data_IF_052476375722
#
_entry.id   IF_052476375722
#
_cell.length_a   1.000
_cell.length_b   1.000
_cell.length_c   1.000
_cell.angle_alpha   90.00
_cell.angle_beta   90.00
_cell.angle_gamma   90.00
#
_symmetry.space_group_name_H-M   'P 1'
#
loop_
_entity.id
_entity.type
_entity.pdbx_description
1 polymer ?
#
# COMPACT_ATOMS: atom_id res chain seq x y z
N UNK A 1 -4.59 -14.42 18.04
CA UNK A 1 -5.24 -14.01 16.96
C UNK A 1 -5.37 -14.96 16.09
N UNK A 2 -6.41 -16.19 15.60
CA UNK A 2 -6.47 -17.11 14.63
C UNK A 2 -6.58 -16.58 12.92
N UNK A 3 -6.19 -17.32 12.24
CA UNK A 3 -6.56 -16.84 10.94
C UNK A 3 -8.20 -16.89 10.46
N UNK A 4 -8.84 -17.41 11.01
CA UNK A 4 -10.25 -17.04 10.82
C UNK A 4 -10.40 -15.54 10.99
N UNK A 5 -10.11 -15.24 12.51
CA UNK A 5 -10.12 -13.52 13.23
C UNK A 5 -8.98 -12.48 12.28
N UNK A 6 -8.18 -13.16 11.47
CA UNK A 6 -7.50 -12.24 10.74
C UNK A 6 -8.37 -12.59 9.19
N UNK A 7 -9.11 -13.40 8.93
CA UNK A 7 -9.93 -13.36 7.25
C UNK A 7 -11.76 -12.51 7.83
N UNK A 8 -11.72 -12.76 9.19
CA UNK A 8 -13.27 -11.62 9.69
C UNK A 8 -12.63 -10.30 9.45
N UNK A 9 -11.18 -9.91 10.04
CA UNK A 9 -10.91 -8.12 9.88
C UNK A 9 -10.72 -8.26 8.29
N UNK A 10 -10.24 -8.91 7.68
CA UNK A 10 -10.16 -8.79 5.98
C UNK A 10 -11.47 -8.45 5.33
N UNK A 11 -12.19 -9.20 5.84
CA UNK A 11 -13.44 -8.75 5.33
C UNK A 11 -14.10 -7.96 5.52
N UNK A 12 -14.08 -7.17 6.77
CA UNK A 12 -14.62 -6.36 7.07
C UNK A 12 -14.13 -4.89 6.51
N UNK A 13 -13.01 -4.94 6.38
CA UNK A 13 -12.10 -4.07 5.69
C UNK A 13 -11.99 -4.06 3.94
N UNK A 14 -12.76 -5.14 3.40
CA UNK A 14 -13.30 -5.07 2.23
C UNK A 14 -14.43 -4.44 1.85
N UNK A 15 -15.48 -4.72 2.82
CA UNK A 15 -16.87 -3.96 2.88
C UNK A 15 -16.82 -2.75 2.95
N UNK A 16 -15.97 -2.03 3.82
CA UNK A 16 -15.69 -0.54 4.54
C UNK A 16 -15.53 0.15 2.87
N UNK A 17 -14.32 -0.68 2.65
CA UNK A 17 -13.80 0.18 1.28
C UNK A 17 -14.38 0.04 -0.20
N UNK A 18 -15.29 -0.80 0.34
CA UNK A 18 -16.25 -1.01 -1.74
C UNK A 18 -17.05 0.11 -1.99
N UNK A 19 -17.42 0.43 -0.70
CA UNK A 19 -18.44 1.36 -0.65
C UNK A 19 -17.69 3.09 -1.19
N UNK A 20 -16.75 2.96 -1.39
CA UNK A 20 -15.99 4.14 -1.68
C UNK A 20 -15.61 3.95 -2.92
N UNK A 21 -16.02 4.66 -4.07
CA UNK A 21 -15.83 5.05 -5.02
C UNK A 21 -14.57 5.32 -5.42
N UNK A 22 -14.10 6.37 -4.69
CA UNK A 22 -12.94 6.91 -5.01
C UNK A 22 -11.48 6.26 -4.59
N UNK A 23 -11.91 4.94 -3.61
CA UNK A 23 -10.52 4.32 -3.57
C UNK A 23 -10.61 2.85 -5.17
N UNK A 24 -9.13 3.25 -5.79
CA UNK A 24 -9.43 2.46 -6.94
C UNK A 24 -8.92 1.42 -6.71
N UNK A 25 -7.51 1.50 -5.81
CA UNK A 25 -6.77 -0.23 -5.47
C UNK A 25 -6.59 -0.05 -3.89
N UNK A 26 -7.12 -1.07 -3.32
CA UNK A 26 -6.29 -1.17 -1.91
C UNK A 26 -5.71 -2.41 -1.56
N UNK A 27 -4.94 -2.00 -0.76
CA UNK A 27 -3.55 -3.39 -0.57
C UNK A 27 -3.15 -3.68 1.08
N UNK A 28 -3.42 -4.73 1.91
CA UNK A 28 -2.84 -4.67 3.13
C UNK A 28 -1.27 -5.33 3.20
N UNK A 29 -0.25 -5.09 4.34
CA UNK A 29 0.76 -5.07 3.71
C UNK A 29 0.65 -4.88 5.70
N UNK A 30 2.57 -5.58 5.47
CA UNK A 30 2.92 -5.50 6.66
C UNK A 30 3.22 -6.64 7.82
N UNK A 31 3.40 -6.53 9.10
CA UNK A 31 3.49 -7.30 10.27
C UNK A 31 1.85 -8.38 10.05
N UNK A 32 0.93 -7.56 9.81
CA UNK A 32 -0.59 -8.05 10.14
C UNK A 32 -0.71 -9.16 9.25
N UNK A 33 -0.17 -9.43 8.47
CA UNK A 33 0.17 -10.54 7.35
C UNK A 33 0.84 -11.63 7.83
N UNK A 34 1.84 -11.20 8.44
CA UNK A 34 3.15 -12.34 9.01
C UNK A 34 3.04 -13.13 9.84
N UNK A 35 2.62 -12.59 11.03
CA UNK A 35 2.41 -12.43 12.44
C UNK A 35 1.44 -12.07 13.43
N UNK A 36 1.43 -12.65 14.95
CA UNK A 36 0.60 -12.26 15.56
C UNK A 36 1.19 -10.81 16.42
N UNK A 37 2.41 -10.82 16.34
CA UNK A 37 2.92 -9.57 16.99
C UNK A 37 2.63 -8.30 16.62
N UNK A 38 1.91 -8.03 15.40
CA UNK A 38 1.48 -6.16 15.28
C UNK A 38 0.71 -5.78 15.80
N UNK A 39 0.90 -4.55 15.28
CA UNK A 39 0.80 -3.38 16.38
C UNK A 39 -0.92 -2.54 16.02
N UNK A 40 -0.46 -2.16 14.76
CA UNK A 40 -0.91 -1.98 13.62
C UNK A 40 -1.59 -2.61 12.57
N UNK A 41 -2.80 -2.17 11.85
CA UNK A 41 -2.72 -2.62 10.20
C UNK A 41 -2.46 -1.86 9.59
N UNK A 42 -1.64 -2.23 8.52
CA UNK A 42 -1.38 -0.79 7.48
C UNK A 42 -1.65 -1.31 5.81
N UNK A 43 -2.37 -0.27 5.67
CA UNK A 43 -3.07 -0.14 4.44
C UNK A 43 -2.16 0.57 2.96
N UNK A 44 -2.54 0.12 2.23
CA UNK A 44 -2.05 1.02 0.96
C UNK A 44 -3.35 1.71 -0.11
N UNK A 45 -3.51 2.65 -0.29
CA UNK A 45 -4.23 2.91 -1.17
C UNK A 45 -4.12 3.74 -2.82
N UNK A 46 -4.61 3.01 -3.87
CA UNK A 46 -4.79 4.37 -5.00
C UNK A 46 -6.07 5.07 -4.75
N UNK A 47 -5.59 6.01 -4.79
CA UNK A 47 -7.34 6.81 -5.06
C UNK A 47 -7.64 7.48 -6.44
N UNK A 48 -8.41 7.79 -6.72
CA UNK A 48 -9.30 9.20 -7.76
C UNK A 48 -8.83 10.37 -7.10
N UNK A 49 -8.64 11.42 -8.00
CA UNK A 49 -8.29 12.94 -7.90
C UNK A 49 -6.98 13.18 -7.65
N UNK A 50 -6.91 14.80 -7.31
CA UNK A 50 -5.93 15.29 -7.07
C UNK A 50 -6.10 15.88 -5.72
N UNK A 51 -5.20 16.00 -4.84
CA UNK A 51 -5.94 16.79 -3.63
C UNK A 51 -4.33 17.88 -2.76
N UNK A 52 -4.88 18.90 -2.45
CA UNK A 52 -3.90 19.61 -1.68
C UNK A 52 -3.31 18.58 -0.33
N UNK A 53 -2.07 19.14 -0.35
CA UNK A 53 -1.48 18.33 1.30
C UNK A 53 -2.27 18.71 2.52
N UNK A 54 -2.85 19.53 2.90
CA UNK A 54 -3.68 19.79 3.61
C UNK A 54 -5.19 18.74 3.61
N UNK A 55 -5.85 18.86 2.04
CA UNK A 55 -6.71 17.66 2.16
C UNK A 55 -6.58 16.54 2.14
N UNK A 56 -5.44 15.87 1.48
CA UNK A 56 -5.07 14.51 1.64
C UNK A 56 -4.68 14.52 2.74
N UNK A 57 -4.39 14.76 3.74
CA UNK A 57 -4.03 14.28 5.22
C UNK A 57 -5.30 14.28 6.12
N UNK A 58 -6.44 15.27 5.70
CA UNK A 58 -7.53 14.99 6.23
C UNK A 58 -8.61 14.04 5.54
N UNK A 59 -8.24 13.83 4.57
CA UNK A 59 -8.74 12.55 3.40
C UNK A 59 -8.47 11.52 3.79
N UNK A 60 -7.22 11.03 4.24
CA UNK A 60 -6.77 9.79 4.63
C UNK A 60 -7.13 9.90 6.05
N UNK A 61 -6.92 10.67 7.30
CA UNK A 61 -7.48 10.52 8.20
C UNK A 61 -8.60 10.09 8.62
N UNK A 62 -9.34 10.57 7.54
CA UNK A 62 -11.13 10.08 7.60
C UNK A 62 -10.85 8.89 7.22
N UNK A 63 -10.36 8.24 6.22
CA UNK A 63 -10.39 7.05 5.52
C UNK A 63 -10.34 6.00 6.83
N UNK A 64 -9.29 6.61 7.30
CA UNK A 64 -8.11 5.44 8.44
C UNK A 64 -9.45 5.14 9.86
N UNK A 65 -9.74 6.73 10.14
CA UNK A 65 -11.10 6.68 11.25
C UNK A 65 -12.22 5.83 11.41
N UNK A 66 -12.34 5.49 9.50
CA UNK A 66 -13.99 4.82 8.99
C UNK A 66 -13.06 3.33 9.08
N UNK A 67 -12.34 3.06 8.25
CA UNK A 67 -11.56 1.33 8.52
C UNK A 67 -11.58 1.28 10.17
N UNK A 68 -10.88 1.90 11.00
CA UNK A 68 -11.16 1.40 12.66
C UNK A 68 -12.45 1.24 12.91
N UNK A 69 -13.22 1.73 12.81
CA UNK A 69 -14.77 1.89 12.97
C UNK A 69 -15.40 0.27 12.57
N UNK A 70 -15.18 -0.17 11.62
CA UNK A 70 -15.43 -1.31 10.58
C UNK A 70 -15.38 -2.37 11.56
N UNK A 71 -13.97 -2.51 12.03
CA UNK A 71 -13.17 -4.07 12.52
C UNK A 71 -13.54 -3.95 13.63
N UNK A 72 -13.96 -5.33 13.74
CA UNK A 72 -13.91 -5.93 15.60
C UNK A 72 -12.98 -7.39 15.96
N UNK A 73 -12.04 -7.32 16.68
CA UNK A 73 -11.81 -5.96 17.25
C UNK A 73 -10.88 -5.12 16.79
N UNK A 74 -11.09 -4.06 17.57
CA UNK A 74 -10.68 -2.31 16.82
C UNK A 74 -8.93 -2.76 16.76
N UNK A 75 -8.56 -1.92 15.80
CA UNK A 75 -6.92 -2.05 16.08
C UNK A 75 -6.82 -0.78 15.27
N UNK A 76 -5.39 -0.02 15.58
CA UNK A 76 -5.43 1.05 14.62
C UNK A 76 -4.74 0.47 13.08
N UNK A 77 -5.31 2.03 12.82
CA UNK A 77 -4.95 1.80 11.05
C UNK A 77 -3.84 2.56 10.55
N UNK A 78 -2.58 2.04 10.09
CA UNK A 78 -1.95 3.15 9.57
C UNK A 78 -1.50 2.98 7.98
N UNK A 79 -3.04 4.60 7.55
CA UNK A 79 -3.39 4.42 6.49
C UNK A 79 -2.39 5.15 5.29
N UNK A 80 -1.67 4.76 3.77
CA UNK A 80 -0.74 5.82 3.13
C UNK A 80 -1.33 5.29 1.87
N UNK A 81 -1.15 6.68 1.43
CA UNK A 81 -1.88 6.91 0.33
C UNK A 81 -0.51 6.45 -0.57
N UNK A 82 -0.69 5.72 -1.87
CA UNK A 82 0.64 5.08 -3.09
C UNK A 82 0.56 6.21 -3.83
N UNK A 83 -0.50 7.14 -4.56
CA UNK A 83 -0.04 7.42 -5.92
C UNK A 83 1.16 8.40 -6.25
N UNK A 84 1.82 9.26 -5.16
CA UNK A 84 2.96 9.93 -4.82
C UNK A 84 3.74 9.53 -4.09
N UNK A 85 3.51 8.27 -3.71
CA UNK A 85 4.62 7.06 -2.71
C UNK A 85 5.94 7.29 -3.57
N UNK A 86 6.96 7.11 -2.89
CA UNK A 86 8.33 6.53 -3.16
C UNK A 86 7.87 4.81 -3.88
N UNK A 87 8.70 5.07 -5.15
CA UNK A 87 8.95 3.81 -6.50
C UNK A 87 9.17 2.49 -4.77
N UNK A 88 9.87 2.75 -4.55
CA UNK A 88 10.73 1.53 -3.62
C UNK A 88 9.56 0.92 -2.25
N UNK A 89 8.85 2.26 -1.89
CA UNK A 89 7.64 1.60 -1.35
C UNK A 89 6.52 1.25 -1.73
N UNK A 90 5.86 1.69 -3.03
CA UNK A 90 4.91 0.75 -4.06
C UNK A 90 5.58 -0.20 -4.31
N UNK A 91 6.79 -0.46 -4.73
CA UNK A 91 6.92 -2.24 -5.27
C UNK A 91 6.78 -2.92 -3.97
N UNK A 92 7.15 -2.20 -3.04
CA UNK A 92 7.28 -3.71 -1.72
C UNK A 92 5.68 -3.41 -1.23
N UNK A 93 4.90 -2.68 -1.36
CA UNK A 93 3.21 -3.04 -1.33
C UNK A 93 3.10 -3.83 -2.33
N UNK A 94 2.88 -3.86 -3.79
CA UNK A 94 2.81 -4.45 -4.69
C UNK A 94 3.13 -6.38 -4.48
N UNK A 95 4.63 -6.32 -4.22
CA UNK A 95 4.99 -7.76 -4.02
C UNK A 95 4.96 -8.38 -2.82
N UNK A 96 4.53 -7.92 -1.78
CA UNK A 96 4.31 -8.32 -0.58
C UNK A 96 2.86 -8.58 0.02
N UNK A 97 2.06 -7.13 -0.38
CA UNK A 97 0.78 -7.38 -0.68
C UNK A 97 0.08 -8.09 -0.32
N UNK A 98 -1.01 -8.14 -0.01
CA UNK A 98 -2.64 -8.92 -0.13
C UNK A 98 -3.45 -8.09 -0.81
N UNK A 99 -4.09 -8.22 -2.04
CA UNK A 99 -4.75 -6.97 -2.14
C UNK A 99 -6.40 -7.44 -1.84
N UNK A 100 -6.88 -5.86 -1.02
CA UNK A 100 -7.87 -5.94 -0.78
C UNK A 100 -8.88 -5.41 -1.60
N UNK A 101 -8.91 -4.48 -2.17
CA UNK A 101 -10.31 -4.30 -3.65
C UNK A 101 -9.80 -3.74 -4.10
N UNK A 102 -10.34 -4.15 -5.19
CA UNK A 102 -9.93 -3.33 -6.66
C UNK A 102 -11.14 -2.74 -7.66
N UNK A 103 -11.16 -1.93 -8.65
CA UNK A 103 -12.16 -1.70 -9.00
C UNK A 103 -12.53 -1.63 -10.00
N UNK A 104 -11.31 -1.79 -10.73
CA UNK A 104 -10.94 -2.93 -11.96
C UNK A 104 -10.06 -3.26 -12.44
N UNK A 105 -9.50 -4.58 -13.27
CA UNK A 105 -8.75 -5.65 -13.15
C UNK A 105 -8.03 -4.36 -14.04
N UNK A 106 -7.85 -3.86 -15.05
CA UNK A 106 -7.18 -2.98 -16.26
C UNK A 106 -6.42 -1.73 -15.35
N UNK A 107 -6.95 -0.94 -14.18
CA UNK A 107 -6.50 -0.15 -13.41
C UNK A 107 -5.91 -0.80 -12.01
N UNK A 108 -5.85 -2.09 -12.09
CA UNK A 108 -4.67 -3.22 -11.15
C UNK A 108 -3.17 -3.43 -12.17
N UNK A 109 -3.43 -4.02 -13.17
CA UNK A 109 -2.46 -4.54 -13.73
C UNK A 109 -1.73 -3.40 -14.59
N UNK A 110 -2.24 -2.16 -14.71
CA UNK A 110 -1.52 -0.95 -14.92
C UNK A 110 -0.72 -0.33 -13.90
N UNK A 111 -1.45 -0.32 -12.56
CA UNK A 111 -0.63 0.29 -11.73
C UNK A 111 0.49 -1.16 -11.11
N UNK A 112 0.48 -2.04 -10.68
CA UNK A 112 1.54 -2.93 -10.65
C UNK A 112 2.58 -3.35 -11.83
N UNK A 113 1.97 -3.32 -12.96
CA UNK A 113 3.16 -3.16 -14.29
C UNK A 113 3.97 -2.16 -13.91
N UNK A 114 3.25 -0.83 -13.79
CA UNK A 114 4.14 0.57 -13.68
C UNK A 114 4.71 0.72 -12.07
N UNK A 115 4.82 0.35 -11.41
CA UNK A 115 5.78 0.09 -10.47
C UNK A 115 6.69 -0.95 -10.66
N UNK A 116 6.26 -2.19 -11.26
CA UNK A 116 7.51 -3.04 -11.39
C UNK A 116 8.27 -2.74 -12.40
N UNK A 117 7.86 -1.55 -13.15
CA UNK A 117 8.79 -0.94 -14.58
C UNK A 117 9.70 -0.04 -14.09
N UNK A 118 9.01 0.83 -13.10
CA UNK A 118 9.56 1.96 -12.44
C UNK A 118 10.71 1.47 -11.51
N UNK A 119 10.62 0.29 -11.16
CA UNK A 119 11.38 -0.27 -9.52
C UNK A 119 12.84 -0.77 -10.58
N UNK A 120 12.47 -1.48 -11.60
CA UNK A 120 13.46 -2.24 -12.10
C UNK A 120 14.55 -0.88 -12.94
N UNK A 121 14.05 0.10 -13.33
CA UNK A 121 14.74 1.20 -13.88
C UNK A 121 15.69 1.37 -12.72
N UNK A 122 15.21 1.69 -11.49
CA UNK A 122 15.66 2.60 -10.76
C UNK A 122 17.02 1.53 -10.27
N UNK A 123 16.52 0.54 -10.20
CA UNK A 123 17.68 -0.75 -9.61
C UNK A 123 18.71 -0.42 -10.28
N UNK A 124 18.43 -0.61 -11.81
CA UNK A 124 19.44 -0.70 -12.91
C UNK A 124 20.19 0.72 -12.57
N UNK A 125 19.88 1.87 -12.64
CA UNK A 125 20.37 3.34 -12.65
C UNK A 125 21.80 3.49 -11.11
N UNK A 126 20.92 2.53 -9.98
CA UNK A 126 21.55 2.55 -8.59
C UNK A 126 22.77 1.14 -8.65
N UNK A 127 22.58 -0.18 -9.18
CA UNK A 127 23.63 -0.76 -9.86
C UNK A 127 24.73 0.47 -10.75
N UNK A 128 24.38 0.59 -11.67
CA UNK A 128 25.44 1.31 -12.15
C UNK A 128 26.01 2.67 -11.74
N UNK A 129 25.93 3.09 -11.12
CA UNK A 129 25.97 4.05 -10.07
C UNK A 129 27.29 3.13 -9.29
N UNK A 130 26.94 2.28 -8.32
CA UNK A 130 27.59 1.94 -7.79
C UNK A 130 28.75 0.81 -8.12
N UNK A 131 28.56 0.22 -9.37
CA UNK A 131 30.03 0.19 -10.66
C UNK A 131 30.92 1.04 -10.59
N UNK A 132 30.52 2.12 -10.95
CA UNK A 132 30.98 3.57 -11.55
C UNK A 132 32.34 3.63 -10.18
N UNK A 133 31.18 4.13 -9.07
CA UNK A 133 32.12 4.52 -7.68
C UNK A 133 33.07 3.33 -7.20
N UNK A 134 32.85 1.89 -7.27
CA UNK A 134 33.90 0.88 -7.11
C UNK A 134 34.91 1.12 -7.94
N UNK A 135 34.74 1.38 -9.19
CA UNK A 135 35.80 1.31 -10.34
C UNK A 135 36.80 2.37 -9.89
N UNK A 136 36.27 3.48 -9.40
CA UNK A 136 37.19 5.17 -8.69
C UNK A 136 37.46 4.55 -7.83
N UNK A 137 37.25 3.89 -6.89
CA UNK A 137 37.46 3.88 -5.27
C UNK A 137 38.98 2.12 -6.05
N UNK A 138 39.11 1.46 -6.53
CA UNK A 138 39.86 0.57 -7.32
C UNK A 138 40.90 1.46 -7.94
N UNK A 139 40.77 2.60 -8.26
CA UNK A 139 42.05 3.32 -8.99
C UNK A 139 42.94 3.58 -7.81
#
# INVERSE_FOLDING_TARGET
MTDLDREQIVGQLRRCLAGREDILLGYLYGSFLRHDGFHDIDIGLLVSGEREPYELYRYTMGIASDLERCITPRYEIDLRILNDAPVEFQYEVVKTGRLLVTRDEDTRVAFEAGVIAKFLDLKYLYDRIDRALLVRVGE
#
